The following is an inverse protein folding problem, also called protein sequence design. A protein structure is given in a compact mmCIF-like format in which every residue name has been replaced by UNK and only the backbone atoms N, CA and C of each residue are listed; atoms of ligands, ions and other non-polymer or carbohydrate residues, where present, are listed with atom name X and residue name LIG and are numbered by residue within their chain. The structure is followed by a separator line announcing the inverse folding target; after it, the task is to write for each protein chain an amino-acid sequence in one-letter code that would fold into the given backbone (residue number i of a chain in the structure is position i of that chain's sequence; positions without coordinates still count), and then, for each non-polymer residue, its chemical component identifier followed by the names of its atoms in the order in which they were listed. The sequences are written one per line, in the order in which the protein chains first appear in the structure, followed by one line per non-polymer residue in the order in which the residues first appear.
data_IF_046848761059
#
_entry.id   IF_046848761059
#
_cell.length_a   1.000
_cell.length_b   1.000
_cell.length_c   1.000
_cell.angle_alpha   90.00
_cell.angle_beta   90.00
_cell.angle_gamma   90.00
#
_symmetry.space_group_name_H-M   'P 1'
#
loop_
_entity.id
_entity.type
_entity.pdbx_description
1 polymer ?
#
# COMPACT_ATOMS: atom_id res chain seq x y z
N UNK A 1 -26.85 -0.29 -41.55
CA UNK A 1 -27.30 0.73 -40.50
C UNK A 1 -26.30 -0.25 -39.50
N UNK A 2 -24.95 0.09 -38.69
CA UNK A 2 -24.02 -0.23 -38.24
C UNK A 2 -23.65 0.17 -36.68
N UNK A 3 -24.47 -0.59 -35.78
CA UNK A 3 -23.95 -0.33 -34.45
C UNK A 3 -22.38 -0.22 -33.94
N UNK A 4 -22.17 0.48 -33.68
CA UNK A 4 -21.15 0.54 -32.91
C UNK A 4 -20.95 0.34 -31.67
N UNK A 5 -21.13 -0.98 -31.20
CA UNK A 5 -20.94 -1.70 -29.54
C UNK A 5 -19.61 -0.98 -29.13
N UNK A 6 -19.92 0.06 -28.00
CA UNK A 6 -18.46 0.21 -27.38
C UNK A 6 -18.56 -0.66 -26.52
N UNK A 7 -17.58 -1.63 -26.45
CA UNK A 7 -16.87 -2.74 -25.15
C UNK A 7 -16.11 -1.88 -24.18
N UNK A 8 -17.40 -1.21 -23.31
CA UNK A 8 -16.14 -0.67 -21.62
C UNK A 8 -15.51 -1.99 -21.53
N UNK A 9 -14.34 -1.74 -21.34
CA UNK A 9 -13.60 -3.01 -21.11
C UNK A 9 -13.68 -2.59 -19.64
N UNK A 10 -13.99 -3.67 -18.97
CA UNK A 10 -14.26 -4.26 -17.43
C UNK A 10 -12.23 -4.42 -16.93
N UNK A 11 -11.59 -3.35 -17.00
CA UNK A 11 -10.50 -3.18 -16.31
C UNK A 11 -10.30 -4.38 -15.17
N UNK A 12 -9.77 -5.37 -15.04
CA UNK A 12 -10.15 -6.54 -13.92
C UNK A 12 -9.06 -5.51 -12.56
N UNK A 13 -10.15 -5.27 -11.91
CA UNK A 13 -9.89 -4.94 -10.30
C UNK A 13 -8.43 -5.13 -10.08
N UNK A 14 -7.84 -5.94 -10.35
CA UNK A 14 -6.18 -5.86 -10.15
C UNK A 14 -5.03 -5.38 -11.07
N UNK A 15 -5.25 -4.73 -11.98
CA UNK A 15 -5.03 -4.21 -12.83
C UNK A 15 -4.50 -2.12 -12.66
N UNK A 16 -5.80 -2.17 -11.94
CA UNK A 16 -6.24 -0.69 -11.06
C UNK A 16 -5.56 -0.36 -10.06
N UNK A 17 -5.06 -1.57 -8.94
CA UNK A 17 -4.61 -1.66 -8.00
C UNK A 17 -2.55 -1.19 -8.05
N UNK A 18 -2.68 -2.03 -9.23
CA UNK A 18 -1.09 -2.26 -9.02
C UNK A 18 -0.91 -0.67 -9.93
N UNK A 19 -1.51 -0.14 -10.56
CA UNK A 19 -1.16 1.42 -11.50
C UNK A 19 -1.27 2.12 -10.10
N UNK A 20 -2.18 2.15 -9.48
CA UNK A 20 -2.41 3.08 -8.04
C UNK A 20 -1.33 2.80 -7.18
N UNK A 21 -0.63 1.71 -6.58
CA UNK A 21 0.39 1.40 -5.95
C UNK A 21 2.00 2.08 -6.55
N UNK A 22 2.05 2.02 -7.73
CA UNK A 22 3.51 2.14 -8.39
C UNK A 22 2.77 3.97 -8.63
N UNK A 23 1.70 4.41 -8.60
CA UNK A 23 1.61 6.22 -8.22
C UNK A 23 2.02 6.37 -7.24
N UNK A 24 1.61 5.57 -6.31
CA UNK A 24 1.93 6.27 -4.80
C UNK A 24 3.11 6.01 -4.23
N UNK A 25 4.01 4.97 -4.71
CA UNK A 25 5.48 5.10 -4.44
C UNK A 25 5.76 6.21 -5.52
N UNK A 26 5.82 6.64 -6.50
CA UNK A 26 6.40 7.62 -7.42
C UNK A 26 5.89 9.23 -6.54
N UNK A 27 4.37 9.52 -6.60
CA UNK A 27 4.21 10.24 -5.91
C UNK A 27 3.95 10.48 -4.34
N UNK A 28 4.42 9.69 -3.61
CA UNK A 28 3.99 9.73 -1.89
C UNK A 28 5.13 9.42 -1.39
N UNK A 29 6.22 8.28 -2.07
CA UNK A 29 6.99 7.54 -1.02
C UNK A 29 8.85 8.43 -1.29
N UNK A 30 8.62 8.10 -2.92
CA UNK A 30 10.27 9.17 -3.28
C UNK A 30 9.87 10.56 -3.10
N UNK A 31 9.00 11.45 -2.85
CA UNK A 31 8.96 12.50 -2.26
C UNK A 31 9.08 12.78 -1.10
N UNK A 32 8.40 11.84 -0.23
CA UNK A 32 8.67 12.27 0.81
C UNK A 32 9.15 11.23 2.63
N UNK A 33 10.86 11.30 1.92
CA UNK A 33 11.79 10.79 2.76
C UNK A 33 11.82 9.48 3.15
N UNK A 34 11.19 8.54 2.37
CA UNK A 34 11.32 7.24 2.06
C UNK A 34 12.59 7.15 1.40
N UNK A 35 13.71 6.96 1.35
CA UNK A 35 14.81 7.07 0.98
C UNK A 35 15.42 5.59 0.69
N UNK A 36 15.26 4.38 1.54
CA UNK A 36 15.57 2.86 1.33
C UNK A 36 14.96 2.02 0.30
N UNK A 37 15.77 1.94 -0.60
CA UNK A 37 15.29 1.22 -1.96
C UNK A 37 14.46 0.09 -1.47
N UNK A 38 14.85 -0.49 -0.22
CA UNK A 38 14.68 -1.98 0.22
C UNK A 38 12.82 -1.89 0.40
N UNK A 39 12.71 -0.72 0.96
CA UNK A 39 11.98 -0.57 1.47
C UNK A 39 10.85 0.31 0.62
N UNK A 40 11.25 1.11 -0.48
CA UNK A 40 10.66 1.67 -1.80
C UNK A 40 9.72 0.14 -2.46
N UNK A 41 10.98 -0.73 -2.81
CA UNK A 41 10.29 -2.26 -3.69
C UNK A 41 9.45 -2.86 -2.59
N UNK A 42 9.98 -2.94 -1.49
CA UNK A 42 9.08 -3.77 -1.06
C UNK A 42 7.46 -3.46 -0.82
N UNK A 43 7.63 -2.28 -0.85
CA UNK A 43 5.69 -1.68 -0.82
C UNK A 43 5.38 -1.80 -2.17
N UNK A 44 6.25 -1.48 -3.32
CA UNK A 44 5.43 -1.48 -4.65
C UNK A 44 5.09 -2.95 -4.90
N UNK A 45 5.78 -3.77 -4.82
CA UNK A 45 5.17 -5.47 -3.86
C UNK A 45 4.13 -6.08 -3.56
N UNK A 46 3.96 -5.72 -2.46
CA UNK A 46 3.32 -6.24 -1.00
C UNK A 46 1.93 -5.59 -1.88
N UNK A 47 0.55 -6.08 -2.18
CA UNK A 47 -0.94 -5.64 -2.42
C UNK A 47 -1.43 -4.87 -1.02
N UNK A 48 -1.24 -3.47 -0.75
CA UNK A 48 -2.22 -3.38 0.47
C UNK A 48 -3.25 -3.72 0.48
N UNK A 49 -3.83 -3.02 -0.60
CA UNK A 49 -5.65 -3.34 -0.61
C UNK A 49 -6.04 -4.67 -0.59
N UNK A 50 -5.03 -6.02 -0.32
CA UNK A 50 -5.35 -7.10 0.42
C UNK A 50 -5.71 -7.42 2.00
N UNK A 51 -4.84 -6.35 2.36
CA UNK A 51 -4.74 -6.01 4.11
C UNK A 51 -6.13 -5.56 4.55
N UNK A 52 -7.18 -4.85 3.65
CA UNK A 52 -8.22 -3.77 4.15
C UNK A 52 -9.28 -4.60 3.92
N UNK A 53 -10.49 -3.90 4.89
CA UNK A 53 -11.59 -4.67 4.50
C UNK A 53 -12.13 -4.26 2.98
N UNK A 54 -13.14 -5.06 2.33
CA UNK A 54 -13.42 -4.95 1.19
C UNK A 54 -14.01 -3.84 0.61
N UNK A 55 -14.69 -2.87 1.21
CA UNK A 55 -15.53 -1.47 1.09
C UNK A 55 -14.45 -0.35 1.08
N UNK A 56 -13.21 -0.59 1.67
CA UNK A 56 -11.88 0.13 1.52
C UNK A 56 -11.11 0.31 1.06
N UNK A 57 -11.05 -0.99 0.29
CA UNK A 57 -9.77 -1.41 -0.75
C UNK A 57 -9.62 -0.52 -1.79
N UNK A 58 -10.50 0.55 -2.28
CA UNK A 58 -10.26 1.46 -3.23
C UNK A 58 -9.31 3.07 -2.94
N UNK A 59 -9.32 2.96 -1.09
CA UNK A 59 -8.49 4.22 -0.87
C UNK A 59 -7.30 3.28 -0.24
N UNK A 60 -7.05 2.11 -0.45
CA UNK A 60 -5.57 1.67 -0.24
C UNK A 60 -4.20 2.57 -0.45
N UNK A 61 -4.43 3.22 -1.29
CA UNK A 61 -3.24 3.97 -2.05
C UNK A 61 -3.18 5.34 -1.85
N UNK A 62 -3.99 6.24 -0.88
CA UNK A 62 -4.40 7.55 -0.69
C UNK A 62 -3.70 7.73 0.18
N UNK A 63 -2.93 8.43 0.73
CA UNK A 63 -2.18 9.47 1.77
C UNK A 63 -3.19 9.49 2.82
N UNK A 64 -4.25 8.92 3.36
CA UNK A 64 -5.01 9.25 4.24
C UNK A 64 -4.96 7.99 5.28
N UNK A 65 -5.65 8.22 6.83
CA UNK A 65 -6.08 6.83 7.73
C UNK A 65 -7.83 6.37 7.20
N UNK A 66 -7.19 4.58 7.20
CA UNK A 66 -8.18 4.56 6.45
C UNK A 66 -8.91 3.73 7.98
N UNK A 67 -9.79 3.73 8.52
CA UNK A 67 -11.19 3.29 9.06
C UNK A 67 -11.00 1.43 9.23
N UNK A 68 -10.77 1.00 10.07
CA UNK A 68 -10.80 -0.87 10.22
C UNK A 68 -11.61 -0.88 11.19
N UNK A 69 -12.03 -0.06 11.85
CA UNK A 69 -13.29 -0.36 12.90
C UNK A 69 -12.66 -0.27 14.24
N UNK A 70 -13.57 -0.32 15.25
CA UNK A 70 -13.35 -0.05 16.66
C UNK A 70 -12.53 0.53 16.97
N UNK A 71 -12.84 2.20 16.78
CA UNK A 71 -11.91 2.64 16.76
C UNK A 71 -10.02 3.05 16.35
N UNK A 72 -9.97 1.62 15.45
CA UNK A 72 -8.86 1.62 14.62
C UNK A 72 -8.89 2.40 13.07
N UNK A 73 -7.32 2.71 12.39
CA UNK A 73 -7.41 2.99 11.66
C UNK A 73 -6.24 2.35 11.23
N UNK A 74 -5.74 2.01 9.77
CA UNK A 74 -4.86 1.83 8.99
C UNK A 74 -3.82 3.20 9.11
N UNK A 75 -2.74 2.66 9.24
CA UNK A 75 -1.28 3.78 8.90
C UNK A 75 -1.29 4.10 7.76
N UNK A 76 -0.99 5.27 7.09
CA UNK A 76 -1.03 5.72 5.99
C UNK A 76 0.51 5.09 5.34
N UNK A 77 0.91 4.90 3.73
CA UNK A 77 1.26 4.41 3.23
C UNK A 77 3.07 5.09 3.19
N UNK A 78 2.59 6.20 3.64
CA UNK A 78 3.83 7.38 3.54
C UNK A 78 4.59 6.80 5.07
N UNK A 79 3.66 7.19 6.39
CA UNK A 79 3.74 7.14 7.52
C UNK A 79 4.76 5.80 7.70
N UNK A 80 4.35 4.66 6.99
CA UNK A 80 4.43 3.29 6.85
C UNK A 80 6.20 3.33 6.20
N UNK A 81 6.33 3.83 5.00
CA UNK A 81 7.51 4.07 4.49
C UNK A 81 8.51 4.57 5.31
N UNK A 82 8.13 5.77 5.70
CA UNK A 82 9.39 6.12 7.06
C UNK A 82 9.22 5.71 8.08
N UNK A 83 8.49 4.99 8.66
CA UNK A 83 8.75 3.87 10.01
C UNK A 83 10.10 2.92 9.89
N UNK A 84 9.85 2.30 8.32
CA UNK A 84 10.56 1.14 8.22
C UNK A 84 11.75 2.08 7.50
N UNK A 85 12.24 3.07 6.44
CA UNK A 85 13.26 3.77 6.46
C UNK A 85 13.41 4.06 7.66
N UNK A 86 13.44 4.37 8.68
CA UNK A 86 14.16 4.87 9.86
C UNK A 86 14.31 3.69 11.29
N UNK A 87 13.89 2.85 10.26
CA UNK A 87 13.91 1.22 11.77
C UNK A 87 15.49 0.87 11.10
N UNK A 88 16.00 1.05 9.97
CA UNK A 88 17.33 0.59 9.44
C UNK A 88 17.92 -1.10 9.75
N UNK A 89 16.11 -1.85 9.26
CA UNK A 89 16.32 -3.08 8.95
C UNK A 89 17.23 -3.52 8.30
N UNK A 90 17.62 -4.75 8.68
CA UNK A 90 18.81 -5.61 8.38
C UNK A 90 18.05 -7.25 7.74
N UNK A 91 18.01 -8.30 7.25
CA UNK A 91 18.14 -9.50 6.75
C UNK A 91 18.02 -10.37 7.77
N UNK A 92 18.54 -10.14 8.93
CA UNK A 92 19.10 -10.76 10.36
C UNK A 92 18.62 -10.11 11.33
N UNK A 93 17.54 -8.89 11.47
CA UNK A 93 17.06 -8.47 12.77
C UNK A 93 15.57 -9.70 13.41
N UNK A 94 15.40 -9.64 14.57
CA UNK A 94 14.27 -9.99 14.76
C UNK A 94 13.30 -8.75 15.24
N UNK A 95 12.29 -8.54 14.55
CA UNK A 95 11.67 -7.38 14.93
C UNK A 95 10.06 -7.59 15.67
N UNK A 96 9.59 -6.98 17.01
CA UNK A 96 8.54 -6.57 17.13
C UNK A 96 7.87 -5.61 16.86
N UNK A 97 6.65 -6.21 16.26
CA UNK A 97 5.45 -5.14 15.46
C UNK A 97 4.64 -4.77 16.41
N UNK A 98 4.62 -3.48 17.38
CA UNK A 98 3.27 -3.54 18.50
C UNK A 98 2.38 -2.28 17.48
N UNK A 99 0.87 -2.85 17.18
CA UNK A 99 -0.25 -2.50 16.92
C UNK A 99 -0.20 -2.83 15.27
N UNK A 100 0.26 -3.87 14.98
CA UNK A 100 0.10 -4.21 13.46
C UNK A 100 -0.95 -4.43 12.57
N UNK A 101 -2.34 -4.20 13.52
CA UNK A 101 -3.40 -3.62 12.73
C UNK A 101 -4.21 -5.19 11.46
N UNK A 102 -3.82 -4.95 10.17
CA UNK A 102 -4.06 -5.95 9.53
C UNK A 102 -2.74 -6.97 9.30
N UNK A 103 -2.12 -6.32 9.58
CA UNK A 103 -0.36 -6.79 9.32
C UNK A 103 -0.13 -6.55 7.96
N UNK A 104 -0.47 -5.38 7.37
CA UNK A 104 0.56 -4.87 6.13
C UNK A 104 1.62 -4.48 6.40
N UNK A 105 1.89 -3.50 7.22
CA UNK A 105 3.46 -3.34 7.83
C UNK A 105 4.02 -4.33 8.48
N UNK A 106 3.86 -5.28 8.17
CA UNK A 106 4.90 -6.69 9.01
C UNK A 106 5.31 -7.54 7.37
N UNK A 107 4.52 -7.26 6.49
CA UNK A 107 4.61 -8.06 5.04
C UNK A 107 6.05 -7.38 4.38
N UNK A 108 6.06 -5.57 4.55
CA UNK A 108 7.23 -5.66 3.74
C UNK A 108 8.49 -6.04 4.48
N UNK A 109 8.59 -6.56 5.51
CA UNK A 109 9.35 -6.20 6.48
C UNK A 109 9.73 -7.71 6.50
N UNK A 110 8.84 -8.96 5.94
CA UNK A 110 9.57 -10.20 6.04
C UNK A 110 9.93 -11.36 5.35
#
# INVERSE_FOLDING_TARGET
MNTITHSIGTNPVGAGFEAMRHAMVASQLRTNAVNDQRVVAAMARVPREEFLPAEVRDLAYRDTAIPLGAGRSANLPMATGRLLTEAYLTATDRVLLIGAATGYTAAPIS
#
